data_IF_953349029115
#
_entry.id   IF_953349029115
#
_cell.length_a   1.000
_cell.length_b   1.000
_cell.length_c   1.000
_cell.angle_alpha   90.00
_cell.angle_beta   90.00
_cell.angle_gamma   90.00
#
_symmetry.space_group_name_H-M   'P 1'
#
loop_
_entity.id
_entity.type
_entity.pdbx_description
1 polymer ?
#
# COMPACT_ATOMS: atom_id res chain seq x y z
N UNK A 1 2.55 -11.57 -26.48
CA UNK A 1 2.73 -11.18 -25.71
C UNK A 1 1.36 -10.43 -24.88
N UNK A 2 1.68 -11.43 -23.68
CA UNK A 2 0.56 -11.41 -22.62
C UNK A 2 0.94 -10.02 -21.79
N UNK A 3 0.84 -8.78 -22.14
CA UNK A 3 0.38 -7.89 -21.45
C UNK A 3 -0.97 -8.34 -20.02
N UNK A 4 -0.11 -8.75 -19.54
CA UNK A 4 -1.47 -9.22 -17.90
C UNK A 4 -2.07 -7.65 -17.48
N UNK A 5 -2.76 -7.48 -17.97
CA UNK A 5 -3.12 -5.94 -17.31
C UNK A 5 -3.36 -5.81 -16.03
N UNK A 6 -1.84 -5.45 -15.82
CA UNK A 6 -1.93 -4.84 -14.22
C UNK A 6 -3.14 -4.31 -13.86
N UNK A 7 -3.78 -4.64 -13.04
CA UNK A 7 -5.09 -4.03 -13.02
C UNK A 7 -4.51 -3.01 -11.60
N UNK A 8 -5.06 -1.62 -11.92
CA UNK A 8 -5.11 -0.19 -11.57
C UNK A 8 -4.88 -0.65 -9.88
N UNK A 9 -5.77 -1.43 -9.23
CA UNK A 9 -5.54 -1.47 -7.74
C UNK A 9 -4.98 -2.56 -7.22
N UNK A 10 -4.03 -3.14 -8.42
CA UNK A 10 -2.44 -3.71 -8.23
C UNK A 10 -1.44 -2.80 -8.24
N UNK A 11 -1.66 -1.82 -8.76
CA UNK A 11 -0.57 -0.74 -9.43
C UNK A 11 -0.55 -0.07 -8.25
N UNK A 12 -1.86 0.21 -7.74
CA UNK A 12 -1.64 1.14 -6.23
C UNK A 12 -1.37 0.32 -4.92
N UNK A 13 -1.73 -0.81 -4.64
CA UNK A 13 -1.00 -1.82 -3.76
C UNK A 13 0.65 -1.69 -4.18
N UNK A 14 1.17 -1.86 -5.25
CA UNK A 14 2.48 -1.52 -5.48
C UNK A 14 3.55 -0.60 -5.02
N UNK A 15 2.41 1.14 -5.09
CA UNK A 15 2.95 1.83 -5.10
C UNK A 15 2.98 2.14 -3.29
N UNK A 16 1.58 1.91 -2.28
CA UNK A 16 1.85 1.97 -1.29
C UNK A 16 2.93 0.87 -0.38
N UNK A 17 3.36 -0.45 -0.96
CA UNK A 17 3.90 -0.94 -0.58
C UNK A 17 5.42 -0.39 -0.43
N UNK A 18 5.74 0.42 -1.69
CA UNK A 18 7.26 1.15 -2.21
C UNK A 18 7.25 2.56 -1.03
N UNK A 19 5.97 2.90 -0.78
CA UNK A 19 6.07 4.27 0.22
C UNK A 19 6.14 4.16 1.72
N UNK A 20 5.74 2.45 2.14
CA UNK A 20 6.33 2.28 3.09
C UNK A 20 7.38 2.03 3.30
N UNK A 21 7.90 0.63 2.30
CA UNK A 21 9.57 0.44 2.18
C UNK A 21 10.51 1.99 2.49
N UNK A 22 10.18 2.86 2.02
CA UNK A 22 11.01 4.15 1.62
C UNK A 22 10.44 4.81 3.42
N UNK A 23 9.72 4.98 3.65
CA UNK A 23 9.28 5.56 4.89
C UNK A 23 9.89 4.56 6.11
N UNK A 24 9.57 3.19 6.13
CA UNK A 24 10.84 2.25 7.05
C UNK A 24 12.20 3.04 7.16
N UNK A 25 12.60 2.68 5.95
CA UNK A 25 13.87 3.10 5.52
C UNK A 25 14.90 4.25 5.76
N UNK A 26 13.29 5.04 5.66
CA UNK A 26 13.78 6.49 5.83
C UNK A 26 13.75 6.55 8.14
N UNK A 27 12.68 6.06 8.32
CA UNK A 27 13.22 5.59 9.93
C UNK A 27 14.12 5.18 10.76
N UNK A 28 15.02 3.99 9.66
CA UNK A 28 15.78 3.24 10.51
C UNK A 28 17.20 4.75 10.32
N UNK A 29 17.13 5.15 9.46
CA UNK A 29 18.65 5.82 8.83
C UNK A 29 18.22 7.23 9.58
N UNK A 30 17.24 7.67 10.10
CA UNK A 30 16.96 8.96 10.72
C UNK A 30 17.45 8.72 12.14
N UNK A 31 18.56 10.07 12.17
CA UNK A 31 19.37 10.30 13.51
C UNK A 31 18.46 11.64 14.07
N UNK A 32 17.42 11.75 13.96
CA UNK A 32 16.88 13.09 13.83
C UNK A 32 15.56 12.80 14.77
N UNK A 33 14.69 13.11 15.61
CA UNK A 33 13.64 12.49 16.14
C UNK A 33 12.52 12.95 15.38
N UNK A 34 12.55 14.52 14.54
CA UNK A 34 11.32 14.68 14.09
C UNK A 34 11.03 14.18 12.38
N UNK A 35 12.39 13.19 11.86
CA UNK A 35 12.24 12.40 10.88
C UNK A 35 11.10 11.47 11.45
N UNK A 36 11.42 10.50 12.79
CA UNK A 36 10.45 9.23 13.10
C UNK A 36 9.20 9.93 13.21
N UNK A 37 8.59 11.01 13.70
CA UNK A 37 7.29 11.09 13.58
C UNK A 37 6.76 11.61 12.56
N UNK A 38 7.47 12.01 11.24
CA UNK A 38 7.47 11.95 9.87
C UNK A 38 6.84 10.92 9.10
N UNK A 39 7.88 9.95 9.69
CA UNK A 39 7.59 8.46 8.96
C UNK A 39 6.46 7.78 10.22
N UNK A 40 6.30 7.54 10.98
CA UNK A 40 5.36 7.12 11.55
C UNK A 40 3.84 7.82 10.91
N UNK A 41 3.67 8.68 10.60
CA UNK A 41 2.37 9.52 10.11
C UNK A 41 2.20 8.60 8.65
N UNK A 42 3.43 8.90 7.92
CA UNK A 42 3.20 8.42 6.66
C UNK A 42 3.35 6.84 6.71
N UNK A 43 3.63 5.81 7.54
CA UNK A 43 3.62 4.54 7.76
C UNK A 43 1.92 4.41 7.83
N UNK A 44 1.16 5.45 8.85
CA UNK A 44 -0.26 5.11 9.08
C UNK A 44 -0.90 5.57 8.43
N UNK A 45 -0.66 6.26 7.28
CA UNK A 45 -1.47 6.81 6.04
C UNK A 45 -1.20 5.46 5.01
N UNK A 46 -0.07 4.90 4.60
CA UNK A 46 0.32 4.07 3.78
C UNK A 46 -0.09 2.62 4.17
N UNK A 47 -0.42 2.53 5.58
CA UNK A 47 -0.92 1.36 5.93
C UNK A 47 -2.62 1.16 5.77
N UNK A 48 -3.08 2.54 6.01
CA UNK A 48 -4.86 2.65 6.00
C UNK A 48 -5.02 2.53 4.49
N UNK A 49 -4.20 3.39 3.90
CA UNK A 49 -4.21 3.05 2.09
C UNK A 49 -4.42 1.85 1.32
N UNK A 50 -3.22 0.74 2.46
CA UNK A 50 -3.01 -0.80 1.86
C UNK A 50 -4.30 -1.58 2.51
N UNK A 51 -4.82 -1.39 3.47
CA UNK A 51 -5.79 -2.03 4.20
C UNK A 51 -7.13 -1.73 3.68
N UNK A 52 -7.31 -0.66 2.62
CA UNK A 52 -8.48 -0.34 2.02
C UNK A 52 -8.28 -0.76 1.15
N UNK A 53 -7.09 -0.63 0.33
CA UNK A 53 -7.07 -1.42 -1.35
C UNK A 53 -7.37 -3.12 -1.36
N UNK A 54 -6.69 -3.64 -0.02
CA UNK A 54 -7.07 -5.04 0.18
C UNK A 54 -8.66 -5.31 0.44
N UNK A 55 -9.11 -4.99 1.06
CA UNK A 55 -10.36 -4.87 1.12
C UNK A 55 -10.84 -4.97 0.08
N UNK A 56 -10.90 -3.77 -0.79
CA UNK A 56 -11.36 -3.63 -1.97
C UNK A 56 -11.01 -4.55 -2.98
N UNK A 57 -9.71 -5.11 -2.90
CA UNK A 57 -9.52 -6.29 -3.71
C UNK A 57 -10.26 -7.83 -2.97
N UNK A 58 -10.36 -8.02 -1.86
CA UNK A 58 -11.57 -8.99 -1.29
C UNK A 58 -12.52 -8.68 -1.48
N UNK A 59 -13.28 -7.64 -1.84
CA UNK A 59 -14.90 -7.49 -2.08
C UNK A 59 -14.94 -7.69 -3.53
N UNK A 60 -13.74 -7.28 -4.41
CA UNK A 60 -13.97 -7.35 -6.18
C UNK A 60 -13.55 -9.08 -6.18
N UNK A 61 -13.06 -9.96 -5.20
CA UNK A 61 -12.80 -11.38 -5.52
C UNK A 61 -14.25 -11.97 -5.19
N UNK A 62 -14.69 -11.59 -4.01
CA UNK A 62 -16.01 -12.02 -3.34
C UNK A 62 -17.20 -11.89 -4.36
N UNK A 63 -17.36 -10.43 -4.79
CA UNK A 63 -18.37 -10.46 -5.73
C UNK A 63 -18.27 -11.08 -7.30
N UNK A 64 -17.27 -10.76 -7.54
CA UNK A 64 -16.60 -11.67 -8.62
C UNK A 64 -17.17 -13.62 -8.35
N UNK A 65 -16.84 -13.89 -7.88
CA UNK A 65 -17.74 -15.59 -6.83
C UNK A 65 -18.56 -15.34 -6.78
N UNK A 66 -19.37 -14.48 -5.76
CA UNK A 66 -21.04 -14.50 -5.43
C UNK A 66 -21.68 -13.96 -6.86
N UNK A 67 -21.04 -13.54 -7.87
CA UNK A 67 -21.68 -12.58 -9.02
C UNK A 67 -20.86 -12.91 -9.83
N UNK A 68 -20.97 -13.74 -10.83
CA UNK A 68 -19.72 -13.63 -11.88
C UNK A 68 -20.03 -13.12 -13.14
#
# INVERSE_FOLDING_TARGET
MFAKRVSSTTMVLFCFAIVLLSSISTTIFSESAFNDNASISITVFAGIGLTLTAAKLLFDVIHSICNP
#
